data_IF_602532328950
#
_entry.id   IF_602532328950
#
_cell.length_a   1.000
_cell.length_b   1.000
_cell.length_c   1.000
_cell.angle_alpha   90.00
_cell.angle_beta   90.00
_cell.angle_gamma   90.00
#
_symmetry.space_group_name_H-M   'P 1'
#
loop_
_entity.id
_entity.type
_entity.pdbx_description
1 polymer ?
#
# COMPACT_ATOMS: atom_id res chain seq x y z
N UNK A 1 23.81 -29.72 -0.28
CA UNK A 1 22.87 -29.67 0.56
C UNK A 1 22.72 -28.01 0.59
N UNK A 2 22.09 -27.69 -0.31
CA UNK A 2 21.50 -25.77 -0.28
C UNK A 2 19.99 -25.91 -0.68
N UNK A 3 19.30 -26.98 -1.00
CA UNK A 3 17.67 -26.66 -1.02
C UNK A 3 17.14 -26.73 0.65
N UNK A 4 17.80 -26.48 1.81
CA UNK A 4 16.99 -26.06 2.73
C UNK A 4 16.91 -24.22 2.81
N UNK A 5 17.98 -23.29 2.58
CA UNK A 5 17.85 -22.21 2.70
C UNK A 5 17.00 -21.80 1.92
N UNK A 6 16.92 -22.13 0.20
CA UNK A 6 15.60 -21.48 -0.55
C UNK A 6 14.50 -21.75 -0.21
N UNK A 7 13.88 -22.59 0.29
CA UNK A 7 12.83 -23.02 0.90
C UNK A 7 12.67 -22.04 2.10
N UNK A 8 13.32 -21.69 2.76
CA UNK A 8 12.87 -20.65 4.47
C UNK A 8 13.34 -19.75 3.74
N UNK A 9 14.18 -19.09 2.48
CA UNK A 9 13.82 -17.66 1.98
C UNK A 9 12.75 -17.29 1.32
N UNK A 10 11.88 -18.26 0.75
CA UNK A 10 10.54 -18.52 0.02
C UNK A 10 9.69 -18.33 1.30
N UNK A 11 9.48 -18.92 2.20
CA UNK A 11 8.23 -19.13 3.41
C UNK A 11 8.43 -17.62 4.30
N UNK A 12 9.77 -17.32 4.56
CA UNK A 12 9.61 -15.41 4.75
C UNK A 12 9.33 -14.67 3.89
N UNK A 13 9.47 -14.58 2.53
CA UNK A 13 9.27 -13.53 1.84
C UNK A 13 7.63 -13.44 1.91
N UNK A 14 7.11 -14.93 1.57
CA UNK A 14 5.76 -15.10 1.42
C UNK A 14 5.24 -14.70 2.56
N UNK A 15 5.62 -14.87 4.26
CA UNK A 15 4.95 -14.28 5.55
C UNK A 15 4.77 -12.71 5.44
N UNK A 16 6.24 -12.47 4.88
CA UNK A 16 6.53 -10.57 4.91
C UNK A 16 5.38 -9.82 3.89
N UNK A 17 5.00 -10.59 2.54
CA UNK A 17 3.92 -10.17 1.76
C UNK A 17 2.84 -10.11 1.91
N UNK A 18 2.17 -11.29 2.66
CA UNK A 18 1.17 -11.37 3.41
C UNK A 18 0.96 -10.78 5.00
N UNK A 19 1.89 -10.02 5.25
CA UNK A 19 1.69 -8.80 6.17
C UNK A 19 1.43 -7.83 5.73
N UNK A 20 2.45 -7.61 5.14
CA UNK A 20 2.21 -6.35 4.13
C UNK A 20 0.76 -5.55 3.18
N UNK A 21 0.29 -7.07 3.05
CA UNK A 21 -1.35 -6.58 2.21
C UNK A 21 -2.07 -6.27 3.47
N UNK A 22 -1.86 -7.16 4.31
CA UNK A 22 -2.55 -6.84 6.01
C UNK A 22 -2.40 -5.19 6.27
N UNK A 23 -1.68 -4.37 5.89
CA UNK A 23 -0.86 -3.42 6.17
C UNK A 23 -1.84 -2.38 5.57
N UNK A 24 -1.58 -2.58 4.60
CA UNK A 24 -2.22 -1.70 3.44
C UNK A 24 -3.77 -2.02 3.45
N UNK A 25 -4.76 -2.93 4.04
CA UNK A 25 -6.13 -3.09 3.92
C UNK A 25 -6.48 -2.45 5.32
N UNK A 26 -5.21 -2.40 6.45
CA UNK A 26 -5.71 -1.28 7.35
C UNK A 26 -5.45 -0.12 6.97
N UNK A 27 -4.85 0.37 6.08
CA UNK A 27 -4.75 2.07 5.97
C UNK A 27 -5.88 1.94 5.32
N UNK A 28 -6.08 1.40 4.76
CA UNK A 28 -7.91 1.54 3.53
C UNK A 28 -8.60 1.47 4.70
N UNK A 29 -9.10 0.48 5.40
CA UNK A 29 -9.99 0.42 6.40
C UNK A 29 -9.91 1.94 7.34
N UNK A 30 -8.64 2.16 7.87
CA UNK A 30 -8.97 3.24 8.60
C UNK A 30 -9.15 4.52 8.25
N UNK A 31 -8.97 4.76 6.40
CA UNK A 31 -9.50 5.75 5.90
C UNK A 31 -10.83 5.97 5.55
N UNK A 32 -11.85 4.81 5.13
CA UNK A 32 -12.72 4.27 5.22
C UNK A 32 -13.37 4.67 6.30
N UNK A 33 -13.07 4.12 7.67
CA UNK A 33 -13.65 4.64 9.26
C UNK A 33 -13.62 6.08 9.29
N UNK A 34 -12.60 6.46 9.05
CA UNK A 34 -12.54 8.30 9.30
C UNK A 34 -13.88 8.82 7.90
N UNK A 35 -13.75 8.80 7.13
CA UNK A 35 -14.66 9.04 6.22
C UNK A 35 -15.90 8.93 6.74
N UNK A 36 -16.66 7.49 7.02
CA UNK A 36 -18.24 7.34 7.74
C UNK A 36 -17.91 8.09 9.05
N UNK A 37 -16.93 7.98 9.87
CA UNK A 37 -17.02 8.97 10.73
C UNK A 37 -17.14 10.63 10.76
N UNK A 38 -16.37 11.31 9.85
CA UNK A 38 -16.30 12.44 9.97
C UNK A 38 -17.73 12.61 9.51
N UNK A 39 -18.41 12.10 8.23
CA UNK A 39 -19.49 12.55 7.13
C UNK A 39 -20.95 12.15 8.22
N UNK A 40 -20.83 11.17 9.06
CA UNK A 40 -21.80 10.96 10.00
C UNK A 40 -22.20 12.06 11.15
N UNK A 41 -20.42 12.39 11.75
CA UNK A 41 -20.66 13.92 12.49
C UNK A 41 -21.26 14.90 12.07
N UNK A 42 -20.92 15.01 10.91
CA UNK A 42 -21.29 16.41 9.63
C UNK A 42 -22.85 16.29 9.48
N UNK A 43 -23.84 15.64 9.46
CA UNK A 43 -24.80 14.90 8.86
C UNK A 43 -25.43 15.20 10.41
N UNK A 44 -25.04 15.04 11.73
CA UNK A 44 -25.47 14.81 12.92
C UNK A 44 -25.60 16.32 13.40
N UNK A 45 -24.65 17.10 12.95
CA UNK A 45 -24.80 18.62 13.58
C UNK A 45 -25.34 19.28 12.80
N UNK A 46 -25.23 19.35 11.49
CA UNK A 46 -26.47 19.80 10.64
C UNK A 46 -27.19 20.49 10.91
N UNK A 47 -28.60 20.00 11.53
CA UNK A 47 -29.78 20.61 11.92
C UNK A 47 -29.29 21.55 13.24
N UNK A 48 -28.39 21.69 13.73
CA UNK A 48 -28.30 22.39 15.04
C UNK A 48 -27.46 23.42 14.43
N UNK A 49 -26.80 23.85 13.53
CA UNK A 49 -26.14 25.13 13.17
C UNK A 49 -26.89 25.55 12.61
N UNK A 50 -27.72 27.18 13.03
CA UNK A 50 -28.89 28.20 12.15
C UNK A 50 -28.06 28.66 11.09
N UNK A 51 -26.27 28.97 11.63
CA UNK A 51 -25.73 30.19 10.73
C UNK A 51 -24.76 29.79 9.44
N UNK A 52 -25.29 30.04 8.28
CA UNK A 52 -24.71 29.68 7.23
C UNK A 52 -23.23 29.60 6.78
N UNK A 53 -23.12 30.53 7.57
CA UNK A 53 -21.10 30.91 7.55
C UNK A 53 -20.61 29.58 8.32
N UNK A 54 -21.21 29.14 9.18
CA UNK A 54 -20.70 27.82 10.20
C UNK A 54 -20.63 27.17 9.36
N UNK A 55 -21.87 26.32 8.50
CA UNK A 55 -22.00 25.24 7.67
C UNK A 55 -20.73 25.47 6.87
N UNK A 56 -20.50 26.66 6.29
CA UNK A 56 -20.04 26.63 4.82
C UNK A 56 -18.60 26.50 5.45
N UNK A 57 -17.65 27.15 6.42
CA UNK A 57 -16.48 26.84 7.14
C UNK A 57 -16.50 25.23 7.54
N UNK A 58 -17.28 25.03 8.01
CA UNK A 58 -17.33 23.24 8.89
C UNK A 58 -17.14 21.90 7.47
N UNK A 59 -18.12 22.83 6.21
CA UNK A 59 -17.80 21.82 5.52
C UNK A 59 -16.70 21.56 5.01
N UNK A 60 -15.90 22.42 4.21
CA UNK A 60 -14.86 23.20 4.40
C UNK A 60 -13.68 22.62 4.77
N UNK A 61 -13.31 22.55 6.12
CA UNK A 61 -12.53 21.54 6.54
C UNK A 61 -12.93 20.64 7.29
N UNK A 62 -13.59 20.25 7.30
CA UNK A 62 -14.20 18.73 7.09
C UNK A 62 -13.61 17.98 6.02
N UNK A 63 -13.70 18.58 4.56
CA UNK A 63 -13.79 17.99 3.04
C UNK A 63 -11.70 18.52 3.07
N UNK A 64 -11.17 19.25 3.61
CA UNK A 64 -9.90 19.58 3.66
C UNK A 64 -8.85 18.66 4.26
N UNK A 65 -9.92 18.16 5.62
CA UNK A 65 -9.22 16.98 6.51
C UNK A 65 -9.29 15.42 5.82
N UNK A 66 -10.35 15.02 5.78
CA UNK A 66 -10.41 14.05 4.81
C UNK A 66 -9.57 14.16 3.50
N UNK A 67 -9.71 15.05 2.86
CA UNK A 67 -8.89 15.00 1.89
C UNK A 67 -7.40 15.05 1.74
N UNK A 68 -6.72 15.88 2.62
CA UNK A 68 -5.07 15.93 2.88
C UNK A 68 -4.79 14.52 3.52
N UNK A 69 -5.51 14.00 4.55
CA UNK A 69 -5.56 12.66 5.27
C UNK A 69 -5.49 11.25 4.09
N UNK A 70 -6.63 11.03 3.11
CA UNK A 70 -6.53 10.46 2.01
C UNK A 70 -5.31 10.65 1.30
N UNK A 71 -4.52 12.12 0.76
CA UNK A 71 -3.87 12.33 0.24
C UNK A 71 -2.29 11.68 0.76
N UNK A 72 -2.06 11.87 2.25
CA UNK A 72 -1.51 11.77 3.17
C UNK A 72 -1.11 9.88 2.94
N UNK A 73 -2.21 9.27 2.89
CA UNK A 73 -2.37 7.91 3.48
C UNK A 73 -1.97 7.44 1.76
N UNK A 74 -2.09 8.33 0.59
CA UNK A 74 -2.04 7.35 -0.95
C UNK A 74 -0.42 7.69 -0.86
N UNK A 75 -0.02 9.07 -0.53
CA UNK A 75 1.33 9.16 -1.16
C UNK A 75 2.29 7.97 0.44
N UNK A 76 2.18 7.97 1.07
CA UNK A 76 2.66 6.48 2.09
C UNK A 76 2.79 5.46 0.93
N UNK A 77 1.79 5.06 0.37
CA UNK A 77 1.33 3.95 -0.46
C UNK A 77 2.15 3.97 -1.60
N UNK A 78 2.32 4.95 -2.39
CA UNK A 78 2.94 5.30 -3.89
C UNK A 78 4.08 5.59 -3.30
N UNK A 79 4.62 5.79 -2.37
CA UNK A 79 6.10 6.01 -1.97
C UNK A 79 6.43 4.69 -1.64
N UNK A 80 5.76 3.32 -1.10
CA UNK A 80 5.84 2.16 -1.14
C UNK A 80 5.87 1.36 -2.38
N UNK A 81 5.04 1.37 -3.11
CA UNK A 81 5.37 1.25 -4.39
C UNK A 81 6.46 1.00 -5.20
N UNK A 82 6.69 2.48 -5.22
CA UNK A 82 8.10 3.54 -5.65
C UNK A 82 9.17 2.84 -5.41
N UNK A 83 9.51 2.56 -4.47
CA UNK A 83 10.53 2.10 -3.74
C UNK A 83 10.29 0.47 -3.79
N UNK A 84 9.71 -0.50 -4.36
CA UNK A 84 9.40 -1.76 -4.63
C UNK A 84 9.86 -2.06 -5.98
N UNK A 85 9.71 -1.05 -7.40
CA UNK A 85 9.84 -1.28 -8.01
C UNK A 85 11.46 -0.72 -8.76
N UNK A 86 11.87 -0.29 -7.25
CA UNK A 86 13.62 0.26 -7.81
C UNK A 86 14.47 -0.60 -7.20
N UNK A 87 13.69 -1.68 -6.27
CA UNK A 87 15.20 -2.74 -5.46
C UNK A 87 14.15 -3.97 -6.67
N UNK A 88 13.40 -4.53 -6.72
CA UNK A 88 12.64 -5.43 -7.45
C UNK A 88 12.99 -5.68 -8.65
N UNK A 89 13.09 -4.74 -9.78
CA UNK A 89 13.49 -4.34 -11.00
C UNK A 89 15.43 -4.88 -11.29
N UNK A 90 16.11 -4.78 -10.25
CA UNK A 90 17.64 -5.42 -10.09
C UNK A 90 17.00 -6.56 -9.93
N UNK A 91 16.53 -7.06 -8.91
CA UNK A 91 16.80 -8.68 -8.46
C UNK A 91 15.91 -9.74 -9.60
N UNK A 92 14.65 -8.97 -10.00
CA UNK A 92 14.37 -9.79 -11.25
C UNK A 92 14.56 -9.79 -12.44
N UNK A 93 15.78 -8.95 -12.92
CA UNK A 93 16.69 -9.04 -14.12
C UNK A 93 18.11 -9.91 -13.95
N UNK A 94 18.26 -10.34 -12.34
CA UNK A 94 19.49 -11.20 -11.76
C UNK A 94 18.77 -12.88 -11.95
N UNK A 95 17.59 -13.01 -11.70
CA UNK A 95 16.62 -14.11 -11.31
C UNK A 95 16.63 -14.47 -13.28
N UNK A 96 16.11 -13.54 -13.98
CA UNK A 96 16.12 -14.00 -15.79
C UNK A 96 17.69 -14.22 -16.00
N UNK A 97 18.60 -13.62 -15.72
CA UNK A 97 19.75 -13.82 -16.28
C UNK A 97 20.59 -15.18 -15.29
N UNK A 98 19.91 -15.52 -14.49
CA UNK A 98 20.35 -16.81 -13.52
C UNK A 98 19.67 -17.64 -14.76
N UNK A 99 18.54 -17.76 -15.02
CA UNK A 99 17.75 -18.64 -16.10
C UNK A 99 17.97 -19.36 -17.26
N UNK A 100 18.67 -17.82 -18.15
CA UNK A 100 19.23 -17.93 -19.24
C UNK A 100 20.51 -18.39 -18.84
N UNK A 101 21.55 -18.30 -17.92
CA UNK A 101 22.97 -19.23 -17.93
C UNK A 101 22.29 -20.85 -18.01
N UNK A 102 21.48 -21.18 -16.85
CA UNK A 102 20.86 -22.77 -16.50
C UNK A 102 20.18 -23.67 -18.22
N UNK A 103 19.58 -22.34 -19.03
CA UNK A 103 19.10 -22.87 -20.62
C UNK A 103 20.61 -22.77 -21.24
N UNK A 104 21.28 -22.09 -21.21
CA UNK A 104 22.67 -21.90 -22.08
C UNK A 104 23.48 -23.72 -21.71
N UNK A 105 23.72 -23.68 -20.58
CA UNK A 105 24.86 -24.70 -20.32
C UNK A 105 24.22 -26.26 -20.74
N UNK A 106 22.48 -26.72 -21.07
CA UNK A 106 22.24 -27.59 -21.27
C UNK A 106 22.69 -27.90 -22.73
N UNK A 107 22.91 -26.90 -23.82
CA UNK A 107 23.14 -26.92 -24.99
C UNK A 107 24.49 -27.13 -25.49
N UNK A 108 25.89 -27.44 -24.74
CA UNK A 108 27.16 -27.36 -24.73
C UNK A 108 27.90 -28.78 -23.89
N UNK A 109 26.86 -29.83 -23.41
CA UNK A 109 27.39 -30.93 -22.81
C UNK A 109 26.61 -32.45 -22.92
N UNK A 110 27.27 -32.56 -25.01
CA UNK A 110 26.77 -33.64 -25.50
C UNK A 110 28.49 -33.73 -26.35
#
# INVERSE_FOLDING_TARGET
MVSHSEGAEMHLARRIDQMHARDRAGLIIFVVVLWCTMLFALLNVWPFIPVPAIRIILTVFCGLVLLFNTAAIVAMLRHYVEDKEFIYGLDLKHLDEMRARRRGGERHGL
#
